data_IF_484738429098
#
_entry.id   IF_484738429098
#
_cell.length_a   1.000
_cell.length_b   1.000
_cell.length_c   1.000
_cell.angle_alpha   90.00
_cell.angle_beta   90.00
_cell.angle_gamma   90.00
#
_symmetry.space_group_name_H-M   'P 1'
#
loop_
_entity.id
_entity.type
_entity.pdbx_description
1 polymer ?
#
# COMPACT_ATOMS: atom_id res chain seq x y z
N UNK A 1 14.29 -22.00 34.26
CA UNK A 1 14.47 -21.69 32.99
C UNK A 1 13.47 -22.27 32.95
N UNK A 2 12.34 -21.23 31.96
CA UNK A 2 11.82 -19.96 31.59
C UNK A 2 10.37 -19.93 31.26
N UNK A 3 9.80 -18.68 31.68
CA UNK A 3 8.10 -18.38 31.27
C UNK A 3 8.41 -16.67 30.75
N UNK A 4 7.76 -16.88 29.57
CA UNK A 4 7.15 -15.26 29.00
C UNK A 4 7.21 -16.02 27.27
N UNK A 5 6.06 -16.03 26.55
CA UNK A 5 4.64 -15.16 26.07
C UNK A 5 5.35 -13.92 25.33
N UNK A 6 5.22 -13.77 24.13
CA UNK A 6 3.28 -13.47 23.85
C UNK A 6 2.99 -14.00 22.19
N UNK A 7 2.02 -14.45 22.58
CA UNK A 7 0.92 -14.75 21.40
C UNK A 7 0.22 -13.50 21.56
N UNK A 8 -0.80 -13.28 20.50
CA UNK A 8 -1.87 -12.04 20.37
C UNK A 8 -2.95 -12.31 21.44
N UNK A 9 -3.19 -11.59 22.17
CA UNK A 9 -4.05 -11.27 22.51
C UNK A 9 -5.70 -11.38 22.31
N UNK A 10 -5.81 -12.51 21.87
CA UNK A 10 -7.92 -12.51 21.54
C UNK A 10 -8.22 -12.06 22.59
N UNK A 11 -8.51 -11.06 22.73
CA UNK A 11 -10.38 -10.19 23.25
C UNK A 11 -11.21 -11.25 23.54
N UNK A 12 -11.62 -12.31 23.95
CA UNK A 12 -12.71 -12.73 24.33
C UNK A 12 -13.87 -12.06 24.87
N UNK A 13 -14.37 -11.68 24.61
CA UNK A 13 -16.36 -11.23 24.57
C UNK A 13 -17.39 -12.60 24.99
N UNK A 14 -16.98 -13.63 25.90
CA UNK A 14 -17.95 -14.54 26.08
C UNK A 14 -19.47 -14.01 26.12
N UNK A 15 -20.04 -13.63 25.36
CA UNK A 15 -21.35 -13.61 25.19
C UNK A 15 -21.94 -14.68 25.24
N UNK A 16 -22.80 -14.99 26.75
CA UNK A 16 -23.36 -16.82 27.20
C UNK A 16 -24.39 -16.66 26.37
N UNK A 17 -24.08 -16.87 25.10
CA UNK A 17 -25.40 -17.54 23.92
C UNK A 17 -26.17 -19.03 24.40
N UNK A 18 -27.21 -19.04 25.35
CA UNK A 18 -27.41 -20.33 25.28
C UNK A 18 -28.13 -20.98 24.33
N UNK A 19 -27.36 -22.33 24.20
CA UNK A 19 -28.24 -22.89 22.92
C UNK A 19 -28.48 -22.54 21.59
N UNK A 20 -27.74 -22.62 20.53
CA UNK A 20 -27.80 -22.09 19.22
C UNK A 20 -28.02 -23.93 18.34
N UNK A 21 -28.72 -24.06 17.48
CA UNK A 21 -28.79 -24.52 16.72
C UNK A 21 -28.80 -24.37 15.10
N UNK A 22 -27.46 -24.61 14.80
CA UNK A 22 -27.40 -24.71 13.28
C UNK A 22 -27.38 -26.39 12.76
N UNK A 23 -28.15 -26.12 11.48
CA UNK A 23 -28.17 -27.78 11.18
C UNK A 23 -27.83 -27.44 9.41
N UNK A 24 -26.95 -28.10 9.14
CA UNK A 24 -26.67 -28.52 8.10
C UNK A 24 -27.00 -29.23 7.10
N UNK A 25 -27.88 -29.28 6.14
CA UNK A 25 -28.33 -30.02 5.04
C UNK A 25 -27.73 -30.18 3.65
N UNK A 26 -27.35 -31.92 4.02
CA UNK A 26 -27.11 -32.59 2.93
C UNK A 26 -28.17 -33.50 2.79
N UNK A 27 -28.27 -33.81 1.46
CA UNK A 27 -29.75 -34.27 1.19
C UNK A 27 -30.09 -35.42 1.69
N UNK A 28 -31.00 -35.86 1.44
CA UNK A 28 -31.57 -37.30 2.25
C UNK A 28 -31.05 -38.51 3.89
N UNK A 29 -32.08 -37.99 4.65
CA UNK A 29 -32.34 -38.59 5.49
C UNK A 29 -33.10 -38.53 7.10
N UNK A 30 -34.17 -39.31 8.15
CA UNK A 30 -35.18 -38.27 9.06
C UNK A 30 -34.03 -38.34 10.40
N UNK A 31 -34.38 -36.90 10.80
CA UNK A 31 -33.86 -36.35 11.87
C UNK A 31 -33.52 -36.84 13.33
N UNK A 32 -32.69 -37.12 14.39
CA UNK A 32 -32.45 -37.22 15.72
C UNK A 32 -31.74 -36.26 16.37
N UNK A 33 -32.12 -35.12 17.12
CA UNK A 33 -31.45 -34.73 18.66
C UNK A 33 -29.97 -33.97 18.59
N UNK A 34 -30.45 -32.82 19.29
CA UNK A 34 -29.85 -31.69 19.82
C UNK A 34 -28.26 -32.14 20.26
N UNK A 35 -27.36 -30.94 19.57
CA UNK A 35 -26.17 -30.54 20.40
C UNK A 35 -25.83 -29.30 20.27
N UNK A 36 -25.36 -28.69 21.59
CA UNK A 36 -24.83 -27.29 21.31
C UNK A 36 -23.78 -26.87 20.77
N UNK A 37 -23.89 -26.36 19.29
CA UNK A 37 -22.42 -25.65 18.53
C UNK A 37 -22.57 -24.51 18.52
N UNK A 38 -21.18 -23.95 19.05
CA UNK A 38 -20.92 -22.22 18.66
C UNK A 38 -19.88 -22.50 17.73
N UNK A 39 -21.11 -22.63 16.45
CA UNK A 39 -20.80 -21.94 15.00
C UNK A 39 -20.06 -20.79 15.14
N UNK A 40 -18.53 -21.03 14.52
CA UNK A 40 -17.44 -20.42 14.12
C UNK A 40 -17.92 -20.53 12.71
N UNK A 41 -18.58 -19.91 11.67
CA UNK A 41 -18.09 -20.54 10.41
C UNK A 41 -16.82 -19.85 9.63
N UNK A 42 -15.88 -20.25 9.47
CA UNK A 42 -14.92 -19.78 8.45
C UNK A 42 -14.82 -20.02 7.23
N UNK A 43 -15.38 -18.67 6.25
CA UNK A 43 -15.46 -18.92 5.05
C UNK A 43 -14.38 -18.10 4.38
N UNK A 44 -13.93 -19.47 3.01
CA UNK A 44 -12.89 -18.77 2.22
C UNK A 44 -13.54 -17.87 1.24
N UNK A 45 -12.81 -16.71 0.96
CA UNK A 45 -13.67 -15.72 -0.11
C UNK A 45 -13.68 -16.13 -1.32
N UNK A 46 -13.09 -16.98 -1.55
CA UNK A 46 -13.40 -17.74 -3.55
C UNK A 46 -14.59 -18.41 -3.27
N UNK A 47 -15.32 -18.83 -2.42
CA UNK A 47 -16.30 -19.66 -2.65
C UNK A 47 -17.05 -19.27 -2.09
N UNK A 48 -18.44 -18.36 -3.09
CA UNK A 48 -19.61 -18.28 -2.44
C UNK A 48 -20.39 -19.31 -2.13
N UNK A 49 -20.78 -20.13 -1.15
CA UNK A 49 -21.47 -20.80 -0.32
C UNK A 49 -22.23 -19.74 0.31
N UNK A 50 -23.57 -19.58 -0.12
CA UNK A 50 -24.32 -18.88 0.64
C UNK A 50 -24.80 -19.05 1.58
N UNK A 51 -24.45 -18.96 2.38
CA UNK A 51 -24.57 -19.44 4.33
C UNK A 51 -26.86 -18.78 4.58
N UNK A 52 -27.55 -20.03 4.56
CA UNK A 52 -28.53 -19.63 5.21
C UNK A 52 -29.09 -19.79 6.32
N UNK A 53 -29.67 -18.60 7.52
CA UNK A 53 -29.82 -18.67 8.58
C UNK A 53 -31.48 -18.61 8.69
N UNK A 54 -31.91 -19.60 10.14
CA UNK A 54 -33.29 -19.15 10.26
C UNK A 54 -33.01 -18.33 11.89
N UNK A 55 -33.58 -17.04 11.44
CA UNK A 55 -34.06 -16.12 12.61
C UNK A 55 -35.10 -15.98 13.36
N UNK A 56 -35.79 -17.74 13.03
CA UNK A 56 -37.51 -17.79 13.50
C UNK A 56 -37.30 -17.75 15.19
N UNK A 57 -38.10 -16.60 15.67
CA UNK A 57 -38.61 -16.51 17.03
C UNK A 57 -37.68 -15.49 18.45
N UNK A 58 -36.68 -14.81 17.21
CA UNK A 58 -36.29 -13.72 18.58
C UNK A 58 -36.96 -12.53 18.06
N UNK A 59 -37.51 -11.43 19.34
CA UNK A 59 -38.15 -10.32 19.38
C UNK A 59 -36.70 -9.37 19.92
N UNK A 60 -35.50 -9.25 20.13
CA UNK A 60 -34.37 -8.57 19.71
C UNK A 60 -33.52 -8.65 18.65
N UNK A 61 -32.77 -7.69 18.36
CA UNK A 61 -32.22 -7.41 17.06
C UNK A 61 -30.95 -8.72 17.05
N UNK A 62 -30.41 -9.54 15.98
CA UNK A 62 -29.27 -10.00 16.17
C UNK A 62 -28.11 -9.80 15.37
N UNK A 63 -27.67 -10.07 15.58
CA UNK A 63 -25.78 -9.41 15.53
C UNK A 63 -24.78 -10.58 14.95
N UNK A 64 -24.87 -10.47 13.84
CA UNK A 64 -23.73 -11.57 12.79
C UNK A 64 -22.61 -10.86 12.82
N UNK A 65 -21.64 -11.43 13.07
CA UNK A 65 -20.09 -10.75 13.41
C UNK A 65 -19.52 -11.88 11.97
N UNK A 66 -19.24 -11.39 10.85
CA UNK A 66 -18.17 -11.86 10.04
C UNK A 66 -16.56 -11.71 10.80
N UNK A 67 -15.92 -12.97 10.84
CA UNK A 67 -14.50 -13.20 10.67
C UNK A 67 -13.66 -13.68 9.44
N UNK A 68 -12.74 -12.90 9.08
CA UNK A 68 -11.91 -13.18 7.85
C UNK A 68 -10.56 -12.83 8.37
N UNK A 69 -9.40 -14.01 8.18
CA UNK A 69 -8.31 -13.34 8.75
C UNK A 69 -7.68 -11.89 8.35
N UNK A 70 -8.53 -11.66 7.09
CA UNK A 70 -8.01 -10.39 6.24
C UNK A 70 -8.98 -8.61 6.31
N UNK A 71 -9.76 -9.13 7.12
CA UNK A 71 -11.05 -7.85 6.87
C UNK A 71 -11.51 -8.00 8.38
N UNK A 72 -10.96 -8.30 9.37
CA UNK A 72 -11.18 -8.06 10.91
C UNK A 72 -13.21 -8.18 10.80
N UNK A 73 -13.70 -7.34 12.02
CA UNK A 73 -14.88 -7.60 12.70
C UNK A 73 -15.83 -6.57 11.68
N UNK A 74 -17.13 -7.54 10.84
CA UNK A 74 -18.32 -6.69 10.54
C UNK A 74 -19.49 -7.04 11.10
N UNK A 75 -20.21 -6.47 11.83
CA UNK A 75 -21.44 -6.56 12.10
C UNK A 75 -22.70 -5.97 11.34
N UNK A 76 -23.92 -6.92 11.35
CA UNK A 76 -24.77 -6.31 10.62
C UNK A 76 -26.09 -6.60 11.72
N UNK A 77 -27.04 -5.71 11.18
CA UNK A 77 -28.17 -5.69 12.40
C UNK A 77 -29.51 -6.14 11.18
N UNK A 78 -29.98 -7.56 11.82
CA UNK A 78 -30.95 -8.04 11.67
C UNK A 78 -32.70 -7.55 11.76
N UNK A 79 -33.34 -7.22 11.50
CA UNK A 79 -35.05 -6.98 11.55
C UNK A 79 -35.93 -7.71 10.84
N UNK A 80 -36.43 -8.44 11.76
CA UNK A 80 -37.34 -9.07 10.68
C UNK A 80 -37.61 -10.97 10.46
N UNK A 81 -38.75 -11.34 10.41
CA UNK A 81 -38.91 -12.81 10.12
C UNK A 81 -39.00 -13.46 8.59
N UNK A 82 -37.93 -12.63 7.60
CA UNK A 82 -38.09 -12.88 6.59
C UNK A 82 -36.91 -14.17 6.32
N UNK A 83 -37.39 -15.88 6.11
CA UNK A 83 -36.25 -16.48 5.41
C UNK A 83 -35.52 -15.60 4.20
N UNK A 84 -34.13 -16.07 4.54
CA UNK A 84 -33.49 -15.65 3.10
C UNK A 84 -33.12 -14.13 3.03
N UNK A 85 -32.03 -13.51 3.14
CA UNK A 85 -32.08 -12.46 2.89
C UNK A 85 -30.19 -12.32 2.45
N UNK A 86 -29.94 -11.87 1.23
CA UNK A 86 -28.60 -11.67 0.75
C UNK A 86 -28.28 -10.55 1.11
N UNK A 87 -27.20 -10.83 2.10
CA UNK A 87 -26.91 -9.24 2.79
C UNK A 87 -25.35 -9.49 1.78
N UNK A 88 -25.18 -8.06 1.08
CA UNK A 88 -24.32 -7.53 0.29
C UNK A 88 -23.61 -6.64 1.61
N UNK A 89 -22.26 -7.07 1.50
CA UNK A 89 -21.52 -6.26 1.41
C UNK A 89 -21.11 -4.77 1.01
N UNK A 90 -22.01 -3.71 2.23
CA UNK A 90 -21.65 -2.29 1.17
C UNK A 90 -20.58 -1.52 2.40
N UNK A 91 -19.70 -2.23 3.10
CA UNK A 91 -18.82 -1.63 3.52
C UNK A 91 -17.39 -1.09 2.55
N UNK A 92 -16.77 -0.40 3.70
CA UNK A 92 -15.42 -0.02 1.93
C UNK A 92 -15.01 -1.80 1.58
N UNK A 93 -14.18 -1.68 0.85
CA UNK A 93 -13.40 -2.58 0.90
C UNK A 93 -12.01 -2.01 1.83
N UNK A 94 -11.98 -3.15 2.17
CA UNK A 94 -10.44 -3.42 3.28
C UNK A 94 -9.45 -3.34 1.97
N UNK A 95 -8.30 -2.89 2.01
CA UNK A 95 -7.53 -2.72 1.13
C UNK A 95 -6.77 -4.01 0.66
N UNK A 96 -6.72 -4.04 -0.37
CA UNK A 96 -6.09 -5.77 -1.09
C UNK A 96 -4.47 -5.70 -0.45
N UNK A 97 -4.08 -6.43 -0.36
CA UNK A 97 -2.27 -6.54 -0.13
C UNK A 97 -1.75 -6.94 -1.49
N UNK A 98 -0.84 -6.71 -2.41
CA UNK A 98 -0.05 -6.59 -3.38
C UNK A 98 1.26 -6.73 -3.09
N UNK A 99 1.83 -7.89 -4.15
CA UNK A 99 3.37 -8.14 -3.58
C UNK A 99 4.20 -7.79 -5.05
N UNK A 100 5.10 -7.46 -4.53
CA UNK A 100 6.22 -6.82 -5.71
C UNK A 100 7.50 -7.42 -5.24
N UNK A 101 8.15 -7.82 -6.69
CA UNK A 101 9.38 -8.90 -6.65
C UNK A 101 9.84 -9.18 -7.67
N UNK A 102 10.90 -8.29 -8.07
CA UNK A 102 11.64 -8.41 -9.21
C UNK A 102 12.07 -9.92 -9.54
N UNK A 103 12.71 -10.75 -8.71
CA UNK A 103 13.07 -12.25 -8.84
C UNK A 103 12.23 -13.21 -8.57
N UNK A 104 10.71 -12.35 -8.73
CA UNK A 104 9.54 -13.53 -8.36
C UNK A 104 9.62 -14.72 -9.80
N UNK A 105 8.92 -15.34 -9.85
CA UNK A 105 9.19 -16.71 -11.21
C UNK A 105 7.50 -17.47 -11.09
N UNK A 106 6.57 -17.38 -10.33
CA UNK A 106 5.46 -17.70 -10.23
C UNK A 106 4.04 -16.94 -11.70
N UNK A 107 3.07 -16.57 -11.28
CA UNK A 107 2.19 -16.39 -11.31
C UNK A 107 2.03 -15.23 -12.02
N UNK A 108 2.78 -14.12 -11.43
CA UNK A 108 2.87 -12.45 -11.75
C UNK A 108 1.79 -11.79 -11.61
N UNK A 109 0.64 -11.70 -10.61
CA UNK A 109 -0.39 -11.71 -10.04
C UNK A 109 -0.49 -10.86 -8.84
N UNK A 110 0.63 -10.59 -7.84
CA UNK A 110 0.95 -9.91 -7.34
C UNK A 110 -0.20 -10.76 -5.36
N UNK A 111 -0.44 -11.84 -5.93
CA UNK A 111 -1.37 -12.63 -5.18
C UNK A 111 -0.17 -12.92 -3.76
N UNK A 112 0.71 -13.41 -4.00
CA UNK A 112 1.68 -14.04 -3.11
C UNK A 112 3.12 -13.58 -3.00
N UNK A 113 4.36 -13.42 -2.58
CA UNK A 113 5.52 -13.46 -2.74
C UNK A 113 6.04 -14.23 -3.78
N UNK A 114 5.56 -15.68 -3.79
CA UNK A 114 5.92 -16.45 -4.85
C UNK A 114 5.46 -16.15 -6.19
N UNK A 115 3.88 -15.16 -6.47
CA UNK A 115 3.27 -14.99 -7.45
C UNK A 115 3.39 -13.51 -7.67
N UNK A 116 4.03 -12.77 -6.93
CA UNK A 116 4.18 -11.30 -6.95
C UNK A 116 4.78 -10.80 -8.24
N UNK A 117 4.31 -9.14 -8.24
CA UNK A 117 4.78 -8.59 -9.69
C UNK A 117 6.13 -8.58 -9.87
N UNK A 118 6.46 -8.84 -11.01
CA UNK A 118 8.29 -8.37 -11.15
C UNK A 118 8.27 -6.75 -11.36
N UNK A 119 7.15 -6.39 -12.42
CA UNK A 119 7.40 -4.84 -12.24
C UNK A 119 6.37 -3.91 -11.40
N UNK A 120 6.70 -2.86 -10.95
CA UNK A 120 6.15 -2.17 -10.30
C UNK A 120 5.03 -1.62 -10.95
N UNK A 121 5.33 -1.26 -12.03
CA UNK A 121 3.93 -0.72 -12.52
C UNK A 121 2.77 -1.34 -13.08
N UNK A 122 3.05 -2.82 -13.15
CA UNK A 122 1.59 -3.57 -13.64
C UNK A 122 0.82 -3.61 -12.05
N UNK A 123 2.13 -3.87 -11.32
CA UNK A 123 1.25 -4.03 -9.33
C UNK A 123 0.56 -2.24 -9.10
N UNK A 124 1.45 -0.89 -9.57
CA UNK A 124 0.60 -0.20 -9.41
C UNK A 124 -0.76 0.31 -9.93
N UNK A 125 -1.03 -0.19 -11.36
CA UNK A 125 -2.10 -0.39 -12.59
C UNK A 125 -3.07 -1.62 -11.71
N UNK A 126 -2.67 -2.34 -11.19
CA UNK A 126 -3.29 -3.47 -10.27
C UNK A 126 -4.19 -3.18 -9.49
N UNK A 127 -3.43 -1.99 -8.76
CA UNK A 127 -4.03 -1.14 -7.31
C UNK A 127 -4.87 -0.59 -7.25
N UNK A 128 -6.08 -0.95 -6.65
CA UNK A 128 -7.24 -0.42 -5.77
C UNK A 128 -7.04 0.67 -5.02
N UNK A 129 -7.98 1.77 -4.72
CA UNK A 129 -7.87 2.55 -3.39
C UNK A 129 -8.01 1.92 -2.01
N UNK A 130 -7.26 2.02 -1.40
CA UNK A 130 -6.83 1.67 -0.22
C UNK A 130 -5.90 0.31 0.26
N UNK A 131 -5.74 0.28 -1.01
CA UNK A 131 -4.69 -0.92 -1.17
C UNK A 131 -3.07 -0.85 -0.53
N UNK A 132 -2.39 -1.99 0.01
CA UNK A 132 -0.89 -2.07 0.34
C UNK A 132 -0.45 -2.77 -0.54
N UNK A 133 0.76 -1.64 -1.25
CA UNK A 133 1.83 -2.60 -2.48
C UNK A 133 2.92 -2.74 -1.22
N UNK A 134 3.51 -3.99 -1.64
CA UNK A 134 4.20 -4.77 -0.53
C UNK A 134 5.67 -5.10 -1.52
N UNK A 135 6.42 -4.67 -1.71
CA UNK A 135 7.78 -4.22 -2.92
C UNK A 135 9.16 -4.89 -2.05
N UNK A 136 9.67 -5.97 -2.50
CA UNK A 136 10.76 -6.56 -1.77
C UNK A 136 11.94 -5.67 -2.14
N UNK A 137 13.44 -5.96 -2.23
CA UNK A 137 14.56 -5.05 -2.26
C UNK A 137 14.43 -5.76 -3.92
N UNK A 138 15.09 -4.40 -4.49
CA UNK A 138 15.51 -4.61 -5.67
C UNK A 138 16.04 -3.25 -6.01
N UNK A 139 15.83 -3.17 -7.69
CA UNK A 139 15.88 -1.97 -8.53
C UNK A 139 14.47 -2.07 -9.72
N UNK A 140 13.32 -0.88 -8.97
CA UNK A 140 12.26 -0.71 -10.38
C UNK A 140 12.33 0.53 -10.68
N UNK A 141 12.38 0.20 -12.15
CA UNK A 141 12.12 1.35 -13.10
C UNK A 141 11.10 1.77 -14.19
N UNK A 142 10.86 2.96 -13.86
CA UNK A 142 8.90 3.16 -14.19
C UNK A 142 9.09 2.34 -15.89
N UNK A 143 10.01 2.61 -16.81
CA UNK A 143 10.54 1.96 -17.97
C UNK A 143 11.61 1.40 -18.35
N UNK A 144 11.48 0.47 -19.46
CA UNK A 144 13.16 -0.27 -19.74
C UNK A 144 14.27 0.56 -20.28
N UNK A 145 15.18 0.20 -20.39
CA UNK A 145 15.93 0.88 -21.12
C UNK A 145 16.40 1.79 -22.43
N UNK A 146 16.59 2.82 -22.60
CA UNK A 146 15.99 3.62 -23.67
C UNK A 146 14.35 4.23 -23.38
N UNK A 147 13.81 3.81 -22.72
CA UNK A 147 12.11 4.61 -22.00
C UNK A 147 12.18 5.91 -22.45
N UNK A 148 10.61 6.10 -22.00
CA UNK A 148 10.14 7.39 -22.29
C UNK A 148 10.93 8.07 -20.78
N UNK A 149 11.91 9.43 -20.83
CA UNK A 149 11.96 10.19 -19.89
C UNK A 149 11.12 10.71 -19.01
N UNK A 150 10.28 10.88 -19.19
CA UNK A 150 8.42 11.51 -18.58
C UNK A 150 7.59 9.76 -17.97
N UNK A 151 7.86 8.94 -18.32
CA UNK A 151 7.98 7.64 -17.65
C UNK A 151 7.98 8.24 -16.05
N UNK A 152 7.34 7.44 -15.09
CA UNK A 152 7.17 7.64 -13.34
C UNK A 152 6.28 6.69 -13.26
N UNK A 153 6.82 6.50 -11.70
CA UNK A 153 5.68 5.35 -10.46
C UNK A 153 4.50 6.85 -10.54
N UNK A 154 3.57 6.50 -11.08
CA UNK A 154 2.48 7.34 -10.66
C UNK A 154 1.44 6.84 -9.96
N UNK A 155 1.36 7.36 -8.47
CA UNK A 155 -0.16 7.60 -7.54
C UNK A 155 -1.28 8.79 -8.08
N UNK A 156 -2.14 7.47 -8.27
CA UNK A 156 -3.69 8.30 -8.66
C UNK A 156 -4.88 8.20 -8.14
N UNK A 157 -4.53 6.62 -6.77
CA UNK A 157 -4.75 6.36 -5.84
C UNK A 157 -4.70 6.52 -4.53
N UNK A 158 -5.65 6.72 -3.65
CA UNK A 158 -5.08 6.30 -2.15
C UNK A 158 -4.67 5.28 -1.93
N UNK A 159 -3.11 4.75 -2.09
CA UNK A 159 -2.85 3.88 -1.33
C UNK A 159 -1.74 3.74 -0.68
N UNK A 160 -1.36 2.48 0.16
CA UNK A 160 -0.02 2.15 1.11
C UNK A 160 1.17 1.29 0.58
N UNK A 161 2.21 1.96 -0.20
CA UNK A 161 3.23 1.59 -1.14
C UNK A 161 4.32 1.89 0.22
N UNK A 162 4.96 0.39 0.71
CA UNK A 162 5.49 0.10 1.72
C UNK A 162 6.61 -0.77 0.82
N UNK A 163 8.12 -0.36 0.67
CA UNK A 163 9.23 -0.76 0.52
C UNK A 163 9.88 -1.54 1.38
N UNK A 164 11.45 -2.27 1.04
CA UNK A 164 11.65 -2.95 2.55
C UNK A 164 11.97 -4.14 2.75
N UNK A 165 11.29 -5.10 1.84
CA UNK A 165 10.81 -6.42 2.05
C UNK A 165 11.74 -7.13 1.43
N UNK A 166 12.39 -8.34 2.30
CA UNK A 166 13.11 -9.55 2.27
C UNK A 166 12.56 -10.34 0.85
N UNK A 167 10.97 -10.50 1.23
CA UNK A 167 10.14 -11.33 0.29
C UNK A 167 10.04 -12.54 0.51
N UNK A 168 9.78 -12.76 1.79
CA UNK A 168 9.46 -13.32 2.90
C UNK A 168 8.30 -13.45 4.18
N UNK A 169 8.07 -12.21 4.57
CA UNK A 169 7.15 -11.63 5.10
C UNK A 169 5.53 -11.63 5.31
N UNK A 170 5.28 -12.38 6.13
CA UNK A 170 3.60 -12.42 6.13
C UNK A 170 2.99 -11.24 7.01
N UNK A 171 4.05 -10.24 7.50
CA UNK A 171 3.16 -9.53 8.35
C UNK A 171 4.16 -7.75 8.33
N UNK A 172 3.73 -6.52 8.22
CA UNK A 172 4.03 -5.30 8.45
C UNK A 172 5.55 -5.46 8.97
N UNK A 173 4.83 -6.08 10.20
CA UNK A 173 5.89 -6.06 11.44
C UNK A 173 7.49 -6.81 11.18
N UNK A 174 7.35 -8.02 10.61
CA UNK A 174 8.17 -8.51 10.26
C UNK A 174 9.63 -8.08 9.06
N UNK A 175 8.87 -6.82 8.31
CA UNK A 175 9.99 -6.30 7.52
C UNK A 175 11.05 -5.42 8.28
N UNK A 176 11.12 -5.19 9.27
CA UNK A 176 12.16 -4.85 10.39
C UNK A 176 12.17 -2.80 9.62
N UNK A 177 13.51 -2.95 9.92
CA UNK A 177 14.50 -2.07 9.23
C UNK A 177 14.24 -1.74 7.71
N UNK A 178 13.54 -0.85 7.02
CA UNK A 178 13.44 -1.19 5.24
C UNK A 178 14.45 -0.57 4.64
N UNK A 179 15.81 -0.01 5.60
CA UNK A 179 16.99 -0.83 5.12
C UNK A 179 18.27 -1.43 4.72
N UNK A 180 17.71 -2.51 5.22
CA UNK A 180 18.39 -3.74 5.55
C UNK A 180 17.95 -4.48 4.03
N UNK A 181 16.91 -4.33 3.36
CA UNK A 181 16.19 -4.65 1.87
C UNK A 181 16.17 -3.82 1.06
N UNK A 182 16.69 -2.96 0.44
CA UNK A 182 16.41 -2.10 -0.28
C UNK A 182 15.83 -1.84 -1.53
N UNK A 183 14.74 -1.47 -1.58
CA UNK A 183 13.84 -1.46 -2.44
C UNK A 183 14.06 -0.11 -2.98
N UNK A 184 14.79 -0.02 -4.32
CA UNK A 184 15.13 1.17 -5.03
C UNK A 184 14.11 1.78 -6.43
N UNK A 185 13.41 2.76 -6.04
CA UNK A 185 13.13 3.48 -7.77
C UNK A 185 14.07 4.18 -8.32
N UNK A 186 14.23 4.01 -9.53
CA UNK A 186 15.27 4.61 -9.99
C UNK A 186 14.80 4.97 -11.20
N UNK A 187 14.68 6.14 -11.16
CA UNK A 187 15.70 7.05 -12.80
C UNK A 187 15.89 6.54 -13.40
N UNK A 188 17.45 6.43 -13.39
CA UNK A 188 18.04 5.39 -14.34
C UNK A 188 17.62 4.42 -15.16
N UNK A 189 17.37 4.63 -16.48
CA UNK A 189 17.13 3.75 -16.89
C UNK A 189 17.76 2.58 -17.93
N UNK A 190 19.17 2.93 -18.04
CA UNK A 190 19.79 2.11 -18.40
C UNK A 190 20.67 1.43 -17.83
N UNK A 191 21.03 2.04 -16.00
CA UNK A 191 21.95 1.76 -15.49
C UNK A 191 23.30 1.66 -14.81
N UNK A 192 23.28 2.97 -15.49
CA UNK A 192 24.49 3.34 -16.58
C UNK A 192 25.00 4.85 -15.55
N UNK A 193 24.32 5.14 -14.39
CA UNK A 193 24.55 6.61 -13.72
C UNK A 193 26.03 5.72 -13.02
N UNK A 194 26.57 7.31 -13.24
CA UNK A 194 28.13 6.96 -12.07
C UNK A 194 27.79 8.29 -10.61
N UNK A 195 27.99 7.40 -10.07
CA UNK A 195 27.82 7.40 -8.57
C UNK A 195 28.66 9.02 -8.11
N UNK A 196 27.64 9.57 -7.16
CA UNK A 196 27.71 11.08 -6.88
C UNK A 196 28.00 12.13 -8.42
N UNK A 197 27.77 11.87 -9.20
CA UNK A 197 28.06 12.72 -10.58
C UNK A 197 26.60 12.51 -11.16
N UNK A 198 26.01 14.02 -11.07
CA UNK A 198 24.87 14.37 -11.74
C UNK A 198 24.84 14.93 -12.96
N UNK A 199 25.65 14.72 -13.76
CA UNK A 199 26.24 15.36 -15.20
C UNK A 199 26.61 14.17 -16.16
N UNK A 200 26.92 13.05 -16.27
CA UNK A 200 26.89 12.09 -16.85
C UNK A 200 26.50 11.02 -16.76
N UNK A 201 26.19 10.55 -18.16
CA UNK A 201 25.11 9.26 -17.83
C UNK A 201 23.83 9.44 -17.41
N UNK A 202 23.29 10.84 -18.00
CA UNK A 202 22.11 11.30 -17.21
C UNK A 202 20.88 11.33 -18.06
N UNK A 203 21.07 11.23 -19.38
CA UNK A 203 20.60 11.17 -20.59
C UNK A 203 19.25 10.67 -20.93
N UNK A 204 19.42 9.32 -20.38
CA UNK A 204 18.31 8.31 -20.93
C UNK A 204 17.15 8.20 -18.95
N UNK A 205 17.65 9.38 -17.89
CA UNK A 205 16.91 9.13 -17.00
C UNK A 205 15.77 9.85 -16.94
N UNK A 206 15.00 9.37 -16.29
CA UNK A 206 13.28 10.07 -16.40
C UNK A 206 13.63 11.34 -15.46
N UNK A 207 12.59 12.06 -16.05
CA UNK A 207 12.77 13.66 -15.26
C UNK A 207 12.41 13.66 -14.05
N UNK A 208 11.13 12.76 -13.43
CA UNK A 208 11.06 12.20 -11.97
C UNK A 208 10.64 11.19 -11.90
N UNK A 209 10.91 10.62 -10.86
CA UNK A 209 10.63 8.88 -10.33
C UNK A 209 9.60 8.88 -9.90
N UNK A 210 8.89 9.75 -8.96
CA UNK A 210 7.71 9.10 -8.28
C UNK A 210 6.58 10.74 -8.54
N UNK A 211 5.67 10.12 -9.19
CA UNK A 211 5.02 11.46 -9.48
C UNK A 211 3.55 10.97 -8.16
N UNK A 212 2.87 12.15 -7.65
CA UNK A 212 1.53 12.39 -6.82
C UNK A 212 1.14 13.22 -7.01
N UNK A 213 -0.42 12.77 -7.72
CA UNK A 213 -1.32 13.47 -8.38
C UNK A 213 -1.94 14.49 -7.18
N UNK A 214 -2.71 15.38 -7.94
CA UNK A 214 -3.54 16.41 -6.51
C UNK A 214 -4.87 15.88 -6.12
N UNK A 215 -4.90 14.84 -5.71
CA UNK A 215 -6.65 13.94 -5.45
C UNK A 215 -5.95 13.10 -4.35
N UNK A 216 -4.26 12.92 -4.26
CA UNK A 216 -3.42 11.69 -3.01
C UNK A 216 -3.79 12.81 -1.98
N UNK A 217 -4.25 11.99 -1.07
CA UNK A 217 -4.35 12.76 0.46
C UNK A 217 -3.02 11.79 1.23
N UNK A 218 -3.37 12.35 2.46
CA UNK A 218 -2.65 11.91 3.78
C UNK A 218 -3.02 10.57 4.21
N UNK A 219 -3.75 9.83 3.53
CA UNK A 219 -4.22 7.86 3.23
C UNK A 219 -3.13 7.53 2.45
N UNK A 220 -2.57 8.07 1.84
CA UNK A 220 -1.62 7.39 0.94
C UNK A 220 0.00 7.71 1.73
N UNK A 221 0.24 6.33 2.27
CA UNK A 221 1.21 6.42 2.41
C UNK A 221 2.75 5.84 1.54
N UNK A 222 3.94 6.36 1.75
CA UNK A 222 5.16 5.89 0.53
C UNK A 222 6.31 5.67 2.19
N UNK A 223 7.09 4.50 1.95
CA UNK A 223 7.53 3.86 3.16
C UNK A 223 8.72 3.46 2.96
N UNK A 224 9.99 3.29 3.30
CA UNK A 224 11.08 2.85 2.95
C UNK A 224 11.54 2.71 1.64
N UNK A 225 11.70 3.51 0.87
CA UNK A 225 12.28 3.44 -0.51
C UNK A 225 13.48 4.59 -0.28
N UNK A 226 14.33 3.80 -1.56
CA UNK A 226 15.06 4.71 -1.73
C UNK A 226 14.81 5.32 -3.40
N UNK A 227 14.72 6.58 -3.50
CA UNK A 227 14.18 7.19 -4.30
C UNK A 227 15.51 7.71 -5.08
N UNK A 228 16.02 7.61 -6.30
CA UNK A 228 16.88 8.28 -7.12
C UNK A 228 17.44 7.87 -8.58
N UNK A 229 18.34 8.68 -8.97
CA UNK A 229 18.69 8.69 -10.57
C UNK A 229 17.64 9.81 -11.26
N UNK A 230 16.76 10.71 -10.52
CA UNK A 230 15.56 11.36 -11.29
C UNK A 230 16.56 12.58 -12.10
N UNK A 231 15.98 13.26 -13.36
CA UNK A 231 16.64 14.11 -13.92
C UNK A 231 15.77 14.87 -14.54
N UNK A 232 15.31 15.79 -13.78
CA UNK A 232 14.22 17.22 -14.28
C UNK A 232 15.10 18.12 -15.07
N UNK A 233 15.84 18.26 -15.84
CA UNK A 233 16.31 19.18 -16.80
C UNK A 233 16.09 19.36 -18.32
N UNK A 234 14.77 19.49 -17.89
CA UNK A 234 13.99 19.52 -19.01
C UNK A 234 13.58 20.79 -19.68
N UNK A 235 13.24 21.39 -20.96
CA UNK A 235 12.90 23.02 -20.75
C UNK A 235 11.35 22.98 -20.95
N UNK A 236 10.62 24.23 -20.27
CA UNK A 236 9.61 24.68 -20.48
C UNK A 236 9.14 25.88 -19.35
N UNK A 237 7.59 25.55 -19.22
CA UNK A 237 7.46 26.81 -17.89
C UNK A 237 7.95 26.30 -17.08
N UNK A 238 7.73 27.21 -15.69
CA UNK A 238 7.76 26.62 -14.56
C UNK A 238 6.97 25.51 -13.61
N UNK A 239 7.48 24.36 -12.83
CA UNK A 239 6.77 23.78 -12.21
C UNK A 239 5.69 22.29 -13.21
N UNK A 240 7.26 22.18 -13.98
CA UNK A 240 6.43 20.57 -14.89
C UNK A 240 7.51 19.74 -13.79
N UNK A 241 7.03 18.41 -14.30
CA UNK A 241 8.00 17.41 -13.64
C UNK A 241 9.00 17.18 -14.78
N UNK A 242 9.52 17.82 -15.83
CA UNK A 242 10.68 17.73 -16.55
C UNK A 242 11.51 18.87 -15.52
N UNK A 243 10.88 19.98 -14.68
CA UNK A 243 12.01 20.48 -14.26
C UNK A 243 11.99 20.85 -12.86
N UNK A 244 11.19 19.72 -12.29
CA UNK A 244 10.81 19.91 -10.41
C UNK A 244 10.82 18.62 -9.92
N UNK A 245 11.00 18.38 -8.82
CA UNK A 245 10.94 16.93 -7.95
C UNK A 245 11.24 15.78 -8.88
N UNK A 246 12.38 16.02 -8.63
CA UNK A 246 13.63 14.88 -9.78
C UNK A 246 13.49 13.43 -8.90
N UNK A 247 13.61 13.18 -8.08
CA UNK A 247 13.10 12.50 -7.17
C UNK A 247 11.49 12.09 -7.03
N UNK A 248 10.63 13.18 -6.39
CA UNK A 248 9.19 13.02 -6.42
C UNK A 248 8.99 14.33 -6.13
N UNK A 249 8.03 14.70 -6.86
CA UNK A 249 6.91 15.71 -6.77
C UNK A 249 5.55 15.38 -6.60
N UNK A 250 5.22 16.02 -5.66
CA UNK A 250 3.86 15.84 -5.05
C UNK A 250 3.13 17.08 -5.52
N UNK A 251 2.19 16.73 -6.07
CA UNK A 251 1.07 17.67 -6.46
C UNK A 251 -0.13 17.84 -4.83
N UNK A 252 -0.10 16.45 -4.80
CA UNK A 252 -1.09 15.79 -3.38
C UNK A 252 -0.50 15.82 -1.63
N UNK A 253 -0.79 15.31 -1.11
CA UNK A 253 -0.15 15.65 0.20
C UNK A 253 -0.14 13.77 1.13
N UNK A 254 1.01 13.25 0.13
CA UNK A 254 0.83 11.57 1.01
C UNK A 254 1.60 12.04 2.57
N UNK A 255 1.77 10.69 3.03
CA UNK A 255 2.85 10.39 4.14
C UNK A 255 3.93 9.78 3.19
N UNK A 256 5.08 10.57 3.67
CA UNK A 256 6.45 9.99 3.63
C UNK A 256 7.56 10.16 4.44
N UNK A 257 7.74 8.69 4.46
CA UNK A 257 8.40 8.17 6.07
C UNK A 257 9.54 7.13 5.75
N UNK A 258 10.82 7.50 6.45
CA UNK A 258 11.88 5.86 6.06
C UNK A 258 12.24 6.02 4.66
N UNK A 259 11.90 6.99 4.06
CA UNK A 259 12.58 7.24 2.27
C UNK A 259 13.95 7.97 2.61
N UNK A 260 14.65 7.53 1.69
CA UNK A 260 16.12 7.88 1.27
C UNK A 260 16.53 8.31 0.04
N UNK A 261 16.34 10.02 -0.72
CA UNK A 261 16.25 10.49 -1.66
C UNK A 261 17.35 10.66 -2.02
N UNK A 262 18.55 10.25 -3.26
CA UNK A 262 19.35 10.57 -3.35
C UNK A 262 19.94 10.32 -4.45
N UNK A 263 20.61 11.19 -5.11
CA UNK A 263 21.16 11.66 -6.18
C UNK A 263 20.88 11.91 -7.31
N UNK A 264 19.31 12.92 -7.31
CA UNK A 264 18.54 13.48 -7.63
C UNK A 264 18.53 14.85 -8.36
N UNK A 265 18.43 14.99 -9.23
CA UNK A 265 18.77 16.32 -9.81
C UNK A 265 17.00 17.36 -10.58
N UNK A 266 17.23 18.73 -10.46
CA UNK A 266 16.39 18.99 -10.72
C UNK A 266 16.77 20.89 -11.28
N UNK A 267 16.49 21.12 -12.61
CA UNK A 267 17.18 22.88 -12.75
C UNK A 267 16.00 23.24 -11.98
N UNK A 268 15.12 23.07 -11.52
CA UNK A 268 13.75 24.45 -11.06
C UNK A 268 14.02 23.96 -9.38
N UNK A 269 13.34 23.29 -8.96
CA UNK A 269 12.95 23.10 -7.50
C UNK A 269 12.86 21.49 -7.17
N UNK A 270 13.57 21.11 -5.99
CA UNK A 270 13.51 19.84 -5.55
C UNK A 270 14.26 19.02 -6.11
N UNK A 271 15.46 18.56 -5.86
CA UNK A 271 16.44 17.88 -6.72
C UNK A 271 15.81 16.73 -6.09
N UNK A 272 15.59 16.57 -4.73
CA UNK A 272 14.85 14.81 -4.21
C UNK A 272 13.73 15.02 -4.06
N UNK A 273 13.13 16.20 -3.65
CA UNK A 273 11.37 16.03 -3.73
C UNK A 273 11.17 17.85 -3.72
N UNK A 274 10.19 17.87 -4.42
CA UNK A 274 9.13 18.78 -4.49
C UNK A 274 7.89 18.62 -3.93
N UNK A 275 7.02 19.38 -3.21
CA UNK A 275 5.91 19.30 -2.71
C UNK A 275 5.30 20.58 -2.77
N UNK A 276 4.07 20.55 -3.93
CA UNK A 276 3.14 22.02 -4.18
C UNK A 276 2.29 22.32 -2.58
N UNK A 277 1.67 21.31 -2.37
CA UNK A 277 0.60 21.28 -1.46
C UNK A 277 0.90 20.80 -0.20
N UNK A 278 0.80 21.36 1.08
CA UNK A 278 1.43 21.09 2.87
C UNK A 278 0.00 20.79 3.35
N UNK A 279 -1.17 21.31 3.24
CA UNK A 279 -2.22 20.67 4.21
C UNK A 279 -2.31 19.05 4.33
N UNK A 280 -1.73 18.68 5.49
CA UNK A 280 -1.95 17.57 5.92
C UNK A 280 -0.51 16.58 5.57
N UNK A 281 0.63 17.22 4.58
CA UNK A 281 1.63 16.70 4.49
C UNK A 281 2.32 16.21 5.65
N UNK A 282 2.72 15.05 5.85
CA UNK A 282 3.89 14.53 6.77
C UNK A 282 5.12 13.81 6.05
N UNK A 283 6.26 14.37 6.76
CA UNK A 283 7.69 13.64 6.22
C UNK A 283 8.44 13.78 7.39
N UNK A 284 8.47 12.40 7.74
CA UNK A 284 9.43 11.69 8.94
C UNK A 284 10.44 11.13 8.67
N UNK A 285 11.34 11.05 9.10
CA UNK A 285 12.93 9.91 9.06
C UNK A 285 13.27 9.71 7.36
N UNK A 286 13.45 10.66 6.82
CA UNK A 286 14.09 11.06 5.59
C UNK A 286 15.32 11.35 5.39
N UNK A 287 15.73 10.46 4.72
CA UNK A 287 17.08 11.46 4.22
C UNK A 287 17.54 12.03 3.09
N UNK A 288 18.06 13.27 2.74
CA UNK A 288 18.15 14.06 1.59
C UNK A 288 19.63 14.24 1.30
N UNK A 289 20.16 12.97 0.39
CA UNK A 289 21.88 13.25 0.13
C UNK A 289 22.04 13.33 -1.43
N UNK A 290 23.06 14.20 -1.54
CA UNK A 290 23.54 14.28 -3.11
C UNK A 290 22.86 14.63 -3.68
N UNK A 291 21.68 15.13 -3.60
CA UNK A 291 20.03 15.96 -4.67
C UNK A 291 20.83 17.23 -4.71
N UNK A 292 20.57 17.94 -5.83
CA UNK A 292 20.92 19.30 -6.67
C UNK A 292 19.69 20.03 -7.19
N UNK A 293 19.52 21.24 -7.22
CA UNK A 293 18.90 22.40 -7.85
C UNK A 293 19.01 23.27 -8.17
N UNK A 294 19.00 23.76 -9.12
CA UNK A 294 19.83 25.19 -9.42
C UNK A 294 18.91 26.56 -9.04
N UNK A 295 18.07 26.37 -8.77
CA UNK A 295 16.64 27.23 -7.99
C UNK A 295 16.64 27.15 -6.56
N UNK A 296 16.01 26.21 -6.44
CA UNK A 296 15.76 26.09 -5.03
C UNK A 296 15.52 24.47 -4.17
N UNK A 297 16.17 24.49 -3.27
CA UNK A 297 15.42 23.03 -2.40
C UNK A 297 16.30 21.79 -3.16
N UNK A 298 17.78 21.42 -3.42
CA UNK A 298 18.72 20.71 -3.92
C UNK A 298 17.95 19.25 -3.50
N UNK A 299 18.06 18.63 -1.91
CA UNK A 299 17.20 18.48 -1.01
C UNK A 299 15.36 18.18 -1.39
N UNK A 300 15.23 19.09 -0.41
CA UNK A 300 13.39 19.32 -0.71
C UNK A 300 13.54 20.63 -0.45
N UNK A 301 12.25 21.05 -1.67
CA UNK A 301 11.85 22.73 -1.25
C UNK A 301 10.25 21.59 -1.39
N UNK A 302 9.40 22.90 -0.47
CA UNK A 302 7.96 22.71 0.06
C UNK A 302 7.15 24.55 -0.09
N UNK A 303 6.28 24.23 -1.48
CA UNK A 303 5.92 25.49 -2.06
C UNK A 303 4.33 25.10 -0.95
N UNK A 304 3.89 25.87 -0.50
CA UNK A 304 2.93 26.09 0.46
C UNK A 304 1.70 27.68 0.41
N UNK A 305 0.78 27.10 -0.65
CA UNK A 305 -0.27 27.95 -0.31
C UNK A 305 -1.02 28.35 0.88
N UNK A 306 -1.26 27.52 1.99
CA UNK A 306 -1.49 27.71 3.33
C UNK A 306 -0.85 27.45 4.34
N UNK A 307 -0.99 27.42 5.82
CA UNK A 307 -0.02 27.81 6.70
C UNK A 307 -0.30 25.69 7.19
N UNK A 308 1.14 25.12 7.04
CA UNK A 308 0.91 24.07 7.22
C UNK A 308 1.72 23.38 8.38
N UNK A 309 1.22 22.71 9.53
CA UNK A 309 2.45 21.74 10.28
C UNK A 309 3.18 21.03 9.65
N UNK A 310 4.91 21.43 9.18
CA UNK A 310 5.38 20.57 8.91
C UNK A 310 5.97 19.85 10.10
N UNK A 311 5.99 18.65 10.01
CA UNK A 311 6.24 17.95 11.02
C UNK A 311 7.85 17.16 10.56
N UNK A 312 8.77 17.44 10.46
CA UNK A 312 9.97 17.09 10.30
C UNK A 312 10.87 15.72 11.57
N UNK A 313 10.97 14.84 11.27
CA UNK A 313 11.23 14.04 12.51
C UNK A 313 12.79 13.27 12.27
#
# INVERSE_FOLDING_TARGET
>A
MKFRHLLPVLFFIALQINTMHAQWTNVSGPLSTSQSIGALAVVNPDVVWGISWDFAGFTTPQYLAFLSPTAGFGGGRAAGSSQGAVYKWEGFSLGGQIYVDGDAAGANDGSSWEDAFTDLQDALAAAEEGDEVWVAEGVYRPAGPDGSRGATFLLDKNLLLYGGFAGTEGSLEERGDPADFPAILSGDLNGDDIEDNLTMNRTDNVWTVVRVKENITEATVIDGFAISGGHANGSGTNENLARSGGGLHAMGHPAVRHCRFEQNYAVWRGGGAYFVNTAGLTIENNSFTHNASENLGGGLNIESESPAFLIIR
#
